data_IF_828613461939
#
_entry.id   IF_828613461939
#
_cell.length_a   1.000
_cell.length_b   1.000
_cell.length_c   1.000
_cell.angle_alpha   90.00
_cell.angle_beta   90.00
_cell.angle_gamma   90.00
#
_symmetry.space_group_name_H-M   'P 1'
#
loop_
_entity.id
_entity.type
_entity.pdbx_description
1 polymer ?
#
# COMPACT_ATOMS: atom_id res chain seq x y z
N UNK A 1 -21.75 -53.15 53.12
CA UNK A 1 -21.08 -52.04 52.87
C UNK A 1 -21.46 -51.58 51.67
N UNK A 2 -22.20 -50.69 51.24
CA UNK A 2 -22.60 -49.60 50.45
C UNK A 2 -21.78 -48.44 50.10
N UNK A 3 -21.05 -48.68 49.18
CA UNK A 3 -20.46 -47.61 48.30
C UNK A 3 -21.43 -46.66 47.34
N UNK A 4 -21.09 -45.43 48.11
CA UNK A 4 -21.74 -44.36 47.45
C UNK A 4 -20.88 -43.14 46.73
N UNK A 5 -21.24 -43.89 45.59
CA UNK A 5 -20.79 -43.13 44.48
C UNK A 5 -21.07 -41.51 44.66
N UNK A 6 -20.26 -40.50 44.52
CA UNK A 6 -20.72 -39.37 44.97
C UNK A 6 -20.44 -38.66 43.18
N UNK A 7 -21.03 -38.17 42.51
CA UNK A 7 -21.02 -38.03 41.39
C UNK A 7 -20.66 -35.88 41.30
N UNK A 8 -19.04 -35.95 41.06
CA UNK A 8 -19.35 -34.07 40.90
C UNK A 8 -19.63 -33.33 39.93
N UNK A 9 -19.92 -32.43 40.51
CA UNK A 9 -20.99 -31.37 39.13
C UNK A 9 -19.84 -31.49 38.33
N UNK A 10 -19.99 -30.93 37.35
CA UNK A 10 -19.76 -30.84 36.16
C UNK A 10 -18.80 -29.47 35.96
N UNK A 11 -17.70 -29.66 35.90
CA UNK A 11 -16.96 -28.21 36.21
C UNK A 11 -17.40 -27.25 35.18
N UNK A 12 -17.89 -25.96 35.08
CA UNK A 12 -17.97 -24.92 33.64
C UNK A 12 -16.76 -24.97 33.08
N UNK A 13 -16.87 -25.20 31.89
CA UNK A 13 -16.34 -25.26 30.66
C UNK A 13 -15.30 -23.88 30.71
N UNK A 14 -14.56 -24.12 31.15
CA UNK A 14 -13.47 -22.77 31.04
C UNK A 14 -12.91 -22.50 30.07
N UNK A 15 -13.14 -23.17 28.63
CA UNK A 15 -12.35 -23.80 27.29
C UNK A 15 -13.37 -22.56 26.66
N UNK A 16 -14.40 -22.12 26.63
CA UNK A 16 -15.45 -21.13 25.52
C UNK A 16 -14.97 -19.68 25.44
N UNK A 17 -14.21 -19.34 26.57
CA UNK A 17 -13.52 -17.80 26.68
C UNK A 17 -12.54 -16.96 25.85
N UNK A 18 -11.59 -17.83 24.79
CA UNK A 18 -10.97 -17.19 24.17
C UNK A 18 -11.16 -17.35 22.73
N UNK A 19 -11.92 -17.37 22.10
CA UNK A 19 -12.55 -16.79 20.57
C UNK A 19 -12.71 -15.91 20.41
N UNK A 20 -12.72 -14.75 20.97
CA UNK A 20 -12.66 -13.32 20.33
C UNK A 20 -11.76 -13.02 19.29
N UNK A 21 -11.93 -12.86 18.00
CA UNK A 21 -10.72 -12.84 17.11
C UNK A 21 -10.62 -11.17 16.94
N UNK A 22 -10.00 -11.29 18.20
CA UNK A 22 -9.33 -9.44 18.21
C UNK A 22 -9.12 -8.94 16.45
N UNK A 23 -10.20 -8.82 15.73
CA UNK A 23 -9.82 -8.04 14.84
C UNK A 23 -8.98 -7.07 15.09
N UNK A 24 -7.57 -6.66 14.74
CA UNK A 24 -7.29 -5.35 15.05
C UNK A 24 -7.40 -4.29 14.45
N UNK A 25 -7.59 -3.35 15.48
CA UNK A 25 -8.71 -2.28 14.85
C UNK A 25 -7.51 -1.68 14.03
N UNK A 26 -8.13 -1.50 12.78
CA UNK A 26 -7.52 -0.43 11.91
C UNK A 26 -7.40 1.27 12.27
N UNK A 27 -6.22 1.36 11.54
CA UNK A 27 -5.75 2.87 11.27
C UNK A 27 -5.40 3.34 10.22
N UNK A 28 -5.79 4.70 9.64
CA UNK A 28 -5.08 5.07 8.50
C UNK A 28 -4.15 6.12 8.94
N UNK A 29 -2.78 6.38 8.65
CA UNK A 29 -2.48 7.75 8.21
C UNK A 29 -1.77 7.90 7.14
N UNK A 30 -1.40 9.54 6.59
CA UNK A 30 -1.12 9.98 5.42
C UNK A 30 -0.12 11.07 6.02
N UNK A 31 1.32 11.01 5.15
CA UNK A 31 2.22 11.63 4.75
C UNK A 31 1.67 12.99 3.89
N UNK A 32 2.67 13.70 3.76
CA UNK A 32 2.23 14.92 3.21
C UNK A 32 2.34 14.77 1.20
N UNK A 33 2.30 13.83 0.80
CA UNK A 33 2.46 13.75 -0.58
C UNK A 33 1.19 14.09 -1.47
N UNK A 34 0.19 13.63 -0.69
CA UNK A 34 -1.54 13.43 -1.38
C UNK A 34 -2.42 13.45 -0.18
N UNK A 35 -2.88 14.23 0.80
CA UNK A 35 -4.12 14.39 1.46
C UNK A 35 -5.33 14.14 1.39
N UNK A 36 -5.02 14.84 -0.21
CA UNK A 36 -6.56 14.69 -0.78
C UNK A 36 -7.00 13.71 -0.77
N UNK A 37 -6.25 12.39 -1.68
CA UNK A 37 -6.58 11.38 -1.68
C UNK A 37 -6.53 10.66 -0.48
N UNK A 38 -5.76 10.04 0.57
CA UNK A 38 -6.24 10.26 2.17
C UNK A 38 -7.18 10.15 2.51
N UNK A 39 -7.72 11.61 2.58
CA UNK A 39 -9.38 11.82 2.68
C UNK A 39 -10.37 11.40 2.18
N UNK A 40 -10.25 10.93 1.04
CA UNK A 40 -11.24 10.60 -0.26
C UNK A 40 -11.52 8.80 0.33
N UNK A 41 -10.42 8.13 0.70
CA UNK A 41 -9.89 6.82 1.16
C UNK A 41 -11.09 6.71 2.58
N UNK A 42 -10.62 7.53 3.72
CA UNK A 42 -11.45 6.99 4.70
C UNK A 42 -13.02 7.92 4.98
N UNK A 43 -13.13 8.72 4.17
CA UNK A 43 -14.36 9.25 4.09
C UNK A 43 -15.16 7.51 3.06
N UNK A 44 -14.46 6.96 1.89
CA UNK A 44 -15.36 5.84 1.45
C UNK A 44 -15.06 4.83 2.40
N UNK A 45 -14.13 4.72 3.55
CA UNK A 45 -13.90 3.82 4.48
C UNK A 45 -14.95 4.11 5.74
N UNK A 46 -15.38 5.01 6.07
CA UNK A 46 -16.17 5.95 6.53
C UNK A 46 -15.59 5.69 8.24
N UNK A 47 -14.39 6.35 8.16
CA UNK A 47 -12.93 6.53 9.11
C UNK A 47 -12.76 7.49 8.91
N UNK A 48 -11.45 7.60 10.10
CA UNK A 48 -11.03 9.02 10.18
C UNK A 48 -9.59 9.09 10.03
N UNK A 49 -8.79 10.26 9.63
CA UNK A 49 -7.22 9.89 9.44
C UNK A 49 -6.34 9.64 11.02
N UNK A 50 -5.53 8.94 11.10
CA UNK A 50 -4.44 9.23 12.64
C UNK A 50 -4.61 10.33 12.45
N UNK A 51 -4.02 10.93 13.64
CA UNK A 51 -3.46 12.46 13.92
C UNK A 51 -2.11 12.33 13.97
N UNK A 52 -1.30 12.96 13.15
CA UNK A 52 0.26 12.78 13.03
C UNK A 52 0.49 14.23 12.31
N UNK A 53 1.61 14.65 13.36
CA UNK A 53 2.37 16.26 12.63
C UNK A 53 3.58 15.02 11.69
N UNK A 54 3.67 15.66 10.62
CA UNK A 54 4.73 15.65 9.75
C UNK A 54 5.01 16.95 9.23
N UNK A 55 6.10 17.25 9.17
CA UNK A 55 6.93 18.27 9.23
C UNK A 55 8.50 18.36 8.34
N UNK A 56 9.31 19.68 8.48
CA UNK A 56 10.49 19.49 7.90
C UNK A 56 10.94 20.96 8.96
N UNK A 57 12.42 19.76 9.55
CA UNK A 57 13.34 20.85 10.58
C UNK A 57 13.54 22.18 9.31
N UNK A 58 14.71 23.00 9.77
CA UNK A 58 14.94 24.51 9.28
C UNK A 58 15.94 24.31 7.99
N UNK A 59 16.20 22.89 7.99
CA UNK A 59 17.39 22.11 7.58
C UNK A 59 16.91 20.84 6.44
N UNK A 60 15.57 20.90 6.71
CA UNK A 60 14.96 19.88 5.65
C UNK A 60 15.17 18.44 6.00
N UNK A 61 15.29 17.83 7.65
CA UNK A 61 15.03 16.91 7.74
C UNK A 61 13.80 16.56 8.14
N UNK A 62 13.23 15.86 8.10
CA UNK A 62 12.09 15.10 8.33
C UNK A 62 11.58 15.06 9.76
N UNK A 63 10.68 15.64 10.23
CA UNK A 63 10.17 15.23 11.74
C UNK A 63 8.94 14.74 11.73
N UNK A 64 8.17 13.47 12.53
CA UNK A 64 7.05 13.09 12.35
C UNK A 64 7.04 12.75 13.99
N UNK A 65 5.73 13.54 14.31
CA UNK A 65 4.91 12.56 15.84
C UNK A 65 3.43 12.26 15.51
N UNK A 66 2.93 10.85 16.04
CA UNK A 66 2.16 10.59 16.23
C UNK A 66 1.26 10.65 17.83
N UNK A 67 -0.43 10.91 17.60
CA UNK A 67 -0.68 11.65 18.68
C UNK A 67 -1.64 10.78 18.90
N UNK A 68 -1.62 9.36 18.65
CA UNK A 68 -2.38 8.37 18.70
C UNK A 68 -1.97 7.21 19.41
N UNK A 69 -3.16 6.21 20.19
CA UNK A 69 -2.09 5.25 20.52
C UNK A 69 -2.26 3.87 19.14
N UNK A 70 -1.31 3.55 18.79
CA UNK A 70 -1.43 2.71 17.90
C UNK A 70 -0.99 1.01 18.12
N UNK A 71 -0.76 0.82 19.56
CA UNK A 71 -0.22 -0.31 19.95
C UNK A 71 -1.04 -1.12 19.49
N UNK A 72 -0.91 -1.97 19.07
CA UNK A 72 -1.07 -3.62 18.75
C UNK A 72 -2.31 -3.27 17.43
N UNK A 73 -2.50 -2.28 16.74
CA UNK A 73 -3.23 -2.10 15.66
C UNK A 73 -2.91 -2.06 14.46
N UNK A 74 -3.38 -2.72 13.22
CA UNK A 74 -2.95 -2.63 12.22
C UNK A 74 -3.05 -1.34 11.35
N UNK A 75 -2.19 -0.73 11.21
CA UNK A 75 -1.85 0.56 10.77
C UNK A 75 -1.44 0.76 8.87
N UNK A 76 -2.05 1.21 8.41
CA UNK A 76 -1.96 2.09 7.14
C UNK A 76 -0.96 3.20 6.71
N UNK A 77 -0.33 3.51 6.14
CA UNK A 77 0.09 4.95 6.00
C UNK A 77 0.23 4.83 4.35
N UNK A 78 -0.72 6.16 3.60
CA UNK A 78 -0.91 6.47 2.41
C UNK A 78 0.12 7.59 2.09
N UNK A 79 1.07 6.94 1.26
CA UNK A 79 1.98 7.86 0.45
C UNK A 79 2.68 7.49 -0.17
N UNK A 80 2.27 8.50 -2.16
CA UNK A 80 2.80 8.02 -2.75
C UNK A 80 4.29 8.78 -3.05
N UNK A 81 5.10 8.21 -3.46
CA UNK A 81 6.29 8.36 -4.06
C UNK A 81 6.83 9.11 -5.26
N UNK A 82 5.85 9.82 -5.66
CA UNK A 82 5.94 10.99 -6.75
C UNK A 82 6.92 12.16 -6.03
N UNK A 83 7.11 13.08 -7.50
CA UNK A 83 8.05 14.14 -6.49
C UNK A 83 7.36 15.47 -5.75
N UNK A 84 8.20 16.18 -4.91
CA UNK A 84 9.47 15.38 -4.62
C UNK A 84 9.81 14.36 -4.11
N UNK A 85 10.54 13.37 -5.11
CA UNK A 85 10.58 11.86 -5.26
C UNK A 85 11.51 11.35 -3.50
N UNK A 86 12.41 12.19 -3.25
CA UNK A 86 13.45 11.33 -2.15
C UNK A 86 12.12 12.16 -0.90
N UNK A 87 12.02 13.55 -0.82
CA UNK A 87 11.41 14.10 0.73
C UNK A 87 10.09 13.08 0.88
N UNK A 88 9.51 12.54 -0.12
CA UNK A 88 8.26 11.67 -0.12
C UNK A 88 8.38 10.41 0.38
N UNK A 89 9.37 10.29 -0.13
CA UNK A 89 10.15 8.58 0.16
C UNK A 89 10.81 8.33 1.79
N UNK A 90 11.26 9.37 1.86
CA UNK A 90 12.01 9.53 4.03
C UNK A 90 10.70 9.70 4.52
N UNK A 91 10.01 10.85 4.51
CA UNK A 91 8.31 10.57 5.03
C UNK A 91 7.97 9.21 5.25
N UNK A 92 7.93 8.71 4.26
CA UNK A 92 7.24 7.24 4.77
C UNK A 92 8.18 6.34 5.41
N UNK A 93 9.22 6.39 5.10
CA UNK A 93 10.56 5.70 5.68
C UNK A 93 10.37 5.73 7.39
N UNK A 94 10.40 7.01 7.54
CA UNK A 94 10.18 7.77 9.25
C UNK A 94 8.92 7.73 9.69
N UNK A 95 7.96 8.35 9.21
CA UNK A 95 6.61 7.47 9.79
C UNK A 95 6.40 6.07 9.91
N UNK A 96 7.19 4.72 9.09
CA UNK A 96 7.65 3.72 9.57
C UNK A 96 7.49 3.69 10.34
N UNK A 97 9.32 3.84 10.84
CA UNK A 97 9.58 3.75 11.74
C UNK A 97 9.17 4.17 13.43
N UNK A 98 8.52 5.30 13.23
CA UNK A 98 7.86 5.72 14.02
C UNK A 98 6.46 5.18 15.07
N UNK A 99 5.78 4.23 13.89
CA UNK A 99 4.51 3.70 14.33
C UNK A 99 5.20 2.36 14.84
N UNK A 100 6.31 2.03 13.70
CA UNK A 100 7.04 0.28 14.69
C UNK A 100 7.51 0.47 16.01
N UNK A 101 8.14 1.91 16.11
CA UNK A 101 8.45 1.96 17.57
C UNK A 101 6.95 2.22 18.78
N UNK A 102 6.04 2.66 18.12
CA UNK A 102 4.80 2.75 19.49
C UNK A 102 4.01 1.34 18.85
N UNK A 103 4.94 0.07 18.45
CA UNK A 103 3.94 -0.98 18.89
C UNK A 103 3.21 -1.13 17.87
N UNK A 104 2.96 -0.24 16.80
CA UNK A 104 1.96 -0.89 15.92
C UNK A 104 2.23 -2.72 15.31
N UNK A 105 1.21 -3.09 15.06
CA UNK A 105 1.41 -4.78 15.36
C UNK A 105 1.40 -5.32 13.78
N UNK A 106 1.11 -4.34 12.89
CA UNK A 106 1.68 -4.22 11.58
C UNK A 106 1.40 -3.05 10.58
N UNK A 107 2.22 -2.62 9.99
CA UNK A 107 2.34 -1.41 8.91
C UNK A 107 2.64 -2.10 7.59
N UNK A 108 0.93 -1.32 7.09
CA UNK A 108 1.39 -1.44 5.66
C UNK A 108 1.19 -0.02 4.91
N UNK A 109 2.57 0.07 3.95
CA UNK A 109 2.73 0.92 2.76
C UNK A 109 1.70 0.86 1.75
N UNK A 110 0.73 1.83 1.69
CA UNK A 110 0.16 2.27 0.10
C UNK A 110 0.52 3.06 -0.29
N UNK A 111 1.35 2.59 -1.57
CA UNK A 111 2.20 3.23 -2.29
C UNK A 111 1.95 3.89 -3.79
N UNK A 112 0.88 4.57 -3.79
CA UNK A 112 0.01 4.70 -4.86
C UNK A 112 0.57 5.06 -6.61
N UNK A 113 2.06 5.66 -6.28
CA UNK A 113 2.82 5.85 -6.92
C UNK A 113 4.24 5.27 -6.58
N UNK A 114 4.74 4.62 -6.96
CA UNK A 114 6.01 3.55 -6.27
C UNK A 114 7.39 4.67 -7.31
N UNK A 115 7.69 5.37 -6.67
CA UNK A 115 9.16 6.13 -6.96
C UNK A 115 10.15 5.05 -7.63
N UNK A 116 11.09 5.54 -8.27
CA UNK A 116 12.68 5.00 -8.47
C UNK A 116 12.12 3.68 -9.15
N UNK A 117 10.63 3.29 -9.49
CA UNK A 117 10.72 2.32 -9.94
C UNK A 117 10.79 1.61 -11.80
N UNK A 118 12.00 3.07 -12.13
CA UNK A 118 12.34 2.91 -13.98
C UNK A 118 13.94 2.57 -13.61
N UNK A 119 14.21 2.19 -12.52
CA UNK A 119 15.21 1.43 -12.39
C UNK A 119 15.48 0.12 -11.92
N UNK A 120 14.95 -0.84 -12.76
CA UNK A 120 14.19 -2.09 -12.12
C UNK A 120 15.44 -3.40 -12.66
N UNK A 121 16.42 -2.82 -13.40
CA UNK A 121 17.66 -3.79 -14.05
C UNK A 121 18.77 -3.09 -14.54
N UNK A 122 19.95 -3.87 -14.45
CA UNK A 122 21.21 -3.39 -15.12
C UNK A 122 21.13 -3.05 -16.41
N UNK A 123 21.43 -2.77 -17.33
CA UNK A 123 21.90 -2.47 -18.71
C UNK A 123 23.19 -3.02 -18.92
N UNK A 124 23.59 -3.93 -19.59
CA UNK A 124 24.70 -4.53 -20.10
C UNK A 124 26.27 -4.07 -20.04
N UNK A 125 25.86 -3.10 -20.67
CA UNK A 125 27.03 -1.42 -20.79
C UNK A 125 27.21 -1.04 -19.46
N UNK A 126 26.69 -0.86 -18.36
CA UNK A 126 26.70 0.37 -17.46
C UNK A 126 26.54 -0.73 -16.24
N UNK A 127 27.40 0.49 -15.30
CA UNK A 127 27.83 0.35 -13.91
C UNK A 127 26.54 1.17 -13.29
N UNK A 128 24.97 0.63 -13.62
CA UNK A 128 24.32 1.51 -13.10
C UNK A 128 23.80 0.52 -11.51
N UNK A 129 22.95 1.11 -10.76
CA UNK A 129 22.12 0.81 -9.96
C UNK A 129 20.92 -0.27 -10.11
N UNK A 130 20.18 -0.63 -9.38
CA UNK A 130 18.92 -1.20 -9.21
C UNK A 130 18.01 -0.50 -8.00
N UNK A 131 17.88 1.10 -8.81
CA UNK A 131 17.24 2.02 -7.13
C UNK A 131 15.83 1.01 -6.82
N UNK A 132 15.02 0.29 -7.62
CA UNK A 132 13.81 -0.04 -7.42
C UNK A 132 14.18 -1.32 -6.36
N UNK A 133 15.20 -2.09 -6.14
CA UNK A 133 15.46 -2.83 -5.08
C UNK A 133 16.43 -1.99 -3.76
N UNK A 134 16.83 -1.05 -4.44
CA UNK A 134 17.50 -0.06 -2.95
C UNK A 134 15.90 0.10 -2.14
N UNK A 135 15.33 1.08 -2.84
CA UNK A 135 13.78 1.23 -2.13
C UNK A 135 13.24 0.51 -1.90
N UNK A 136 12.77 -0.79 -2.29
CA UNK A 136 12.73 -1.80 -1.73
C UNK A 136 13.03 -2.20 -0.35
N UNK A 137 14.40 -2.69 -0.29
CA UNK A 137 15.09 -3.31 0.94
C UNK A 137 15.01 -1.57 1.84
N UNK A 138 15.15 -0.28 2.15
CA UNK A 138 14.97 0.56 2.76
C UNK A 138 13.41 0.30 3.29
N UNK A 139 12.45 0.19 2.59
CA UNK A 139 11.28 -0.06 2.81
C UNK A 139 10.82 -1.29 3.64
N UNK A 140 11.16 -2.46 3.90
CA UNK A 140 11.42 -3.55 5.14
C UNK A 140 12.32 -3.16 5.43
N UNK A 141 13.36 -2.13 5.43
CA UNK A 141 14.15 -2.20 7.01
C UNK A 141 13.49 -1.28 8.00
N UNK A 142 12.71 -0.35 7.40
CA UNK A 142 11.93 0.66 8.41
C UNK A 142 10.53 -0.14 8.83
N UNK A 143 10.41 -1.22 8.85
CA UNK A 143 9.68 -2.27 9.35
C UNK A 143 8.16 -1.84 8.76
N UNK A 144 8.06 -1.82 7.31
CA UNK A 144 7.11 -1.93 6.93
C UNK A 144 6.74 -3.63 6.47
N UNK A 145 5.76 -4.19 6.90
CA UNK A 145 5.17 -5.55 6.54
C UNK A 145 4.59 -5.97 5.41
N UNK A 146 4.32 -5.26 4.30
CA UNK A 146 3.31 -4.59 3.50
C UNK A 146 3.35 -3.91 2.44
N UNK A 147 3.30 -4.13 0.94
CA UNK A 147 3.45 -2.82 0.42
C UNK A 147 2.28 -3.17 -0.67
N UNK A 148 1.18 -1.67 -0.66
CA UNK A 148 0.02 -1.79 -1.70
C UNK A 148 0.53 -0.68 -2.75
N UNK A 149 0.54 -1.42 -3.79
CA UNK A 149 0.92 -0.14 -5.23
C UNK A 149 -0.49 -0.33 -5.86
N UNK A 150 0.27 0.76 -6.95
CA UNK A 150 -0.79 0.76 -8.71
C UNK A 150 0.46 0.91 -9.60
N UNK A 151 -0.06 0.65 -10.20
CA UNK A 151 0.35 -0.15 -11.60
C UNK A 151 1.83 0.57 -11.84
N UNK A 152 3.11 -0.83 -11.04
CA UNK A 152 4.24 -0.71 -10.78
C UNK A 152 5.05 -0.72 -12.32
N UNK A 153 6.07 -0.18 -12.55
CA UNK A 153 6.43 -0.09 -14.00
C UNK A 153 6.75 -0.99 -14.12
N UNK A 154 7.39 -2.04 -13.71
CA UNK A 154 7.21 -3.64 -14.47
C UNK A 154 7.14 -4.59 -12.74
N UNK A 155 6.16 -5.61 -13.15
CA UNK A 155 5.66 -6.42 -12.49
C UNK A 155 6.50 -7.36 -11.51
N UNK A 156 7.79 -7.54 -12.04
CA UNK A 156 9.31 -8.33 -11.82
C UNK A 156 9.91 -7.34 -10.44
N UNK A 157 9.32 -5.91 -10.05
CA UNK A 157 9.06 -4.99 -8.75
C UNK A 157 8.96 -5.94 -7.53
N UNK A 158 8.06 -6.54 -7.44
CA UNK A 158 7.26 -7.40 -6.92
C UNK A 158 8.19 -8.23 -5.83
N UNK A 159 9.28 -8.69 -6.87
CA UNK A 159 10.28 -9.82 -6.30
C UNK A 159 10.90 -9.36 -6.02
N UNK A 160 11.63 -8.12 -5.78
CA UNK A 160 12.75 -7.14 -5.24
C UNK A 160 12.25 -6.95 -3.82
N UNK A 161 11.19 -6.83 -2.50
CA UNK A 161 10.85 -6.89 -1.65
C UNK A 161 10.83 -8.21 -0.92
N UNK A 162 11.22 -8.19 0.20
CA UNK A 162 11.34 -9.44 1.23
C UNK A 162 10.21 -9.90 2.53
N UNK A 163 9.16 -8.32 1.71
CA UNK A 163 7.99 -8.50 2.36
C UNK A 163 6.29 -8.58 1.19
N UNK A 164 5.35 -9.10 1.42
CA UNK A 164 4.37 -9.43 0.51
C UNK A 164 4.06 -7.58 -0.16
N UNK A 165 3.44 -7.91 -1.47
CA UNK A 165 3.33 -6.37 -2.31
C UNK A 165 2.01 -7.03 -2.87
N UNK A 166 1.55 -6.17 -2.85
CA UNK A 166 0.15 -6.04 -4.00
C UNK A 166 0.13 -5.18 -4.57
N UNK A 167 0.52 -5.46 -6.29
CA UNK A 167 0.23 -4.50 -6.76
C UNK A 167 -0.93 -4.65 -7.99
N UNK A 168 -1.96 -3.64 -7.29
CA UNK A 168 -3.50 -3.27 -8.13
C UNK A 168 -3.09 -2.56 -9.06
N UNK A 169 -3.96 -2.33 -10.23
CA UNK A 169 -4.11 -2.22 -11.85
C UNK A 169 -5.01 -0.99 -11.76
N UNK A 170 -4.95 0.09 -12.17
CA UNK A 170 -5.64 1.01 -11.95
C UNK A 170 -6.72 1.00 -13.62
N UNK A 171 -6.81 -0.01 -14.32
CA UNK A 171 -7.70 0.01 -15.77
C UNK A 171 -8.78 -0.51 -14.78
N UNK A 172 -9.49 -0.87 -13.99
CA UNK A 172 -10.53 -1.38 -13.79
C UNK A 172 -11.38 0.01 -13.67
N UNK A 173 -10.49 1.43 -12.81
CA UNK A 173 -11.53 2.81 -12.49
C UNK A 173 -11.18 3.39 -13.75
N UNK A 174 -10.33 3.30 -14.79
CA UNK A 174 -10.12 4.03 -16.40
C UNK A 174 -11.51 2.88 -17.07
N UNK A 175 -11.37 2.01 -17.25
CA UNK A 175 -12.79 1.32 -17.69
C UNK A 175 -13.90 2.12 -17.20
N UNK A 176 -14.35 1.99 -16.40
CA UNK A 176 -15.47 2.58 -16.12
C UNK A 176 -16.21 3.83 -15.79
N UNK A 177 -14.91 5.08 -16.28
CA UNK A 177 -15.19 6.07 -15.93
C UNK A 177 -15.32 6.48 -17.66
N UNK A 178 -14.54 5.52 -18.89
CA UNK A 178 -14.69 5.73 -20.12
C UNK A 178 -15.73 4.98 -20.33
N UNK A 179 -16.70 4.02 -20.12
CA UNK A 179 -17.86 3.01 -20.28
C UNK A 179 -19.24 4.20 -20.22
N UNK A 180 -18.79 5.25 -18.72
CA UNK A 180 -19.84 6.18 -18.21
C UNK A 180 -20.03 6.87 -19.27
N UNK A 181 -18.74 7.57 -19.84
CA UNK A 181 -18.89 9.19 -20.77
C UNK A 181 -19.30 8.40 -22.48
N UNK A 182 -19.46 7.04 -22.67
CA UNK A 182 -19.86 6.79 -23.43
C UNK A 182 -19.49 7.32 -25.07
N UNK A 183 -18.16 7.28 -25.33
CA UNK A 183 -17.25 7.64 -26.27
C UNK A 183 -18.15 6.91 -27.67
N UNK A 184 -18.43 7.79 -28.95
CA UNK A 184 -18.33 6.74 -30.10
C UNK A 184 -17.11 7.05 -30.67
N UNK A 185 -16.78 5.67 -31.84
CA UNK A 185 -15.88 5.51 -32.21
C UNK A 185 -14.57 5.59 -31.68
N UNK A 186 -14.49 4.71 -30.37
CA UNK A 186 -12.92 5.18 -29.43
C UNK A 186 -12.32 4.08 -30.25
N UNK A 187 -10.60 5.03 -30.05
CA UNK A 187 -9.41 4.27 -30.36
C UNK A 187 -8.85 4.89 -28.91
N UNK A 188 -8.17 3.34 -28.56
CA UNK A 188 -7.14 3.53 -27.45
C UNK A 188 -6.01 3.84 -28.45
N UNK A 189 -5.07 4.53 -27.52
CA UNK A 189 -3.59 4.95 -27.84
C UNK A 189 -2.74 4.59 -27.28
N UNK A 190 -1.68 3.38 -27.47
CA UNK A 190 -0.32 3.53 -26.99
C UNK A 190 0.52 4.73 -26.95
N UNK A 191 1.17 5.29 -26.35
CA UNK A 191 2.17 6.20 -25.95
C UNK A 191 3.70 6.21 -26.17
N UNK A 192 3.53 4.65 -26.19
CA UNK A 192 4.98 4.13 -26.11
C UNK A 192 4.89 2.46 -26.74
N UNK A 193 5.81 1.64 -27.42
CA UNK A 193 5.67 0.39 -27.25
C UNK A 193 5.59 -0.24 -25.59
N UNK A 194 6.13 -0.05 -24.94
CA UNK A 194 6.14 -0.29 -23.44
C UNK A 194 4.59 -0.15 -22.55
N UNK A 195 3.34 0.61 -23.47
CA UNK A 195 2.25 0.98 -22.98
C UNK A 195 1.65 -0.21 -23.63
N UNK A 196 1.75 -0.92 -24.78
CA UNK A 196 0.85 -1.49 -25.55
C UNK A 196 0.08 -2.63 -25.10
N UNK A 197 0.99 -3.48 -24.37
CA UNK A 197 0.28 -4.60 -23.73
C UNK A 197 -0.76 -4.00 -22.80
N UNK A 198 -0.89 -2.90 -21.82
CA UNK A 198 -2.18 -2.53 -21.56
C UNK A 198 -3.21 -1.81 -22.06
N UNK A 199 -2.44 -1.12 -23.38
CA UNK A 199 -3.27 -0.15 -24.30
C UNK A 199 -4.59 -1.63 -24.59
N UNK A 200 -3.87 -2.84 -25.03
CA UNK A 200 -4.63 -3.94 -25.39
C UNK A 200 -5.54 -4.44 -24.61
N UNK A 201 -4.97 -4.42 -24.02
CA UNK A 201 -5.81 -4.97 -22.81
C UNK A 201 -7.30 -4.49 -22.78
N UNK A 202 -7.16 -3.07 -22.45
CA UNK A 202 -7.95 -2.22 -22.38
C UNK A 202 -9.42 -1.89 -23.59
N UNK A 203 -8.75 -2.20 -24.61
CA UNK A 203 -8.95 -2.13 -26.05
C UNK A 203 -9.94 -3.60 -26.18
N UNK A 204 -9.83 -4.36 -25.51
CA UNK A 204 -10.67 -5.83 -25.45
C UNK A 204 -11.42 -5.61 -24.81
N UNK A 205 -11.46 -4.85 -23.83
CA UNK A 205 -13.04 -4.35 -22.88
C UNK A 205 -13.61 -3.36 -23.11
N UNK A 206 -13.31 -2.73 -24.35
CA UNK A 206 -14.01 -2.00 -24.41
C UNK A 206 -14.50 -2.19 -26.07
N UNK A 207 -14.90 -3.45 -26.15
CA UNK A 207 -15.61 -4.20 -27.19
C UNK A 207 -14.36 -4.19 -28.41
N UNK A 208 -13.44 -4.45 -28.50
CA UNK A 208 -12.49 -4.34 -29.42
C UNK A 208 -11.82 -2.99 -29.89
N UNK A 209 -12.21 -2.29 -29.09
CA UNK A 209 -12.35 -0.78 -29.76
C UNK A 209 -10.50 -0.92 -30.24
N UNK A 210 -10.69 -0.11 -31.85
CA UNK A 210 -9.17 0.00 -32.59
C UNK A 210 -8.03 0.51 -31.38
N UNK A 211 -6.69 -0.13 -31.84
CA UNK A 211 -5.43 0.27 -31.02
C UNK A 211 -4.58 1.15 -32.21
N UNK A 212 -3.81 2.01 -31.28
CA UNK A 212 -2.72 2.85 -31.98
C UNK A 212 -1.58 3.26 -31.13
N UNK A 213 -0.48 2.80 -31.77
CA UNK A 213 0.87 3.45 -31.29
C UNK A 213 1.23 5.00 -31.91
N UNK A 214 2.17 5.50 -31.26
CA UNK A 214 2.40 7.15 -31.45
C UNK A 214 4.22 6.24 -31.04
#
# INVERSE_FOLDING_TARGET
LHAQVRVLPPQPDHLLMCQEFIVAELKIFSGNAHKVLANRVVDRLRMDLGVADVSQFSDGEISVEIHENVRGKDVFIIQPTCAPTNDNLMELVIIADCLQRASAARVTAVVPYFGYARQDRRVRSARVPITAKVVADMLGSAGINRVLTVDLHADQIQGFFGIPVDNIYGSPVLLADIERKNYQDLIIVSPDVGGVVRARAMAKQLDDADLAII
#
